data_IF_311565098898
#
_entry.id   IF_311565098898
#
_cell.length_a   1.000
_cell.length_b   1.000
_cell.length_c   1.000
_cell.angle_alpha   90.00
_cell.angle_beta   90.00
_cell.angle_gamma   90.00
#
_symmetry.space_group_name_H-M   'P 1'
#
loop_
_entity.id
_entity.type
_entity.pdbx_description
1 polymer ?
#
# COMPACT_ATOMS: atom_id res chain seq x y z
N UNK A 1 18.17 -3.97 -21.48
CA UNK A 1 17.86 -3.70 -20.42
C UNK A 1 17.94 -2.68 -19.52
N UNK A 2 17.25 -1.49 -19.77
CA UNK A 2 17.33 0.12 -19.34
C UNK A 2 17.03 0.32 -17.76
N UNK A 3 18.15 0.95 -16.94
CA UNK A 3 17.71 1.26 -16.03
C UNK A 3 16.63 2.38 -15.66
N UNK A 4 16.20 2.08 -14.91
CA UNK A 4 15.18 3.73 -14.54
C UNK A 4 14.79 4.10 -13.21
N UNK A 5 15.40 3.60 -12.28
CA UNK A 5 15.31 4.46 -11.22
C UNK A 5 15.93 3.19 -9.61
N UNK A 6 16.10 3.77 -8.69
CA UNK A 6 16.29 2.55 -7.72
C UNK A 6 15.30 2.83 -6.81
N UNK A 7 14.99 1.50 -5.74
CA UNK A 7 14.20 1.54 -4.64
C UNK A 7 14.39 2.52 -3.22
N UNK A 8 14.01 2.94 -3.37
CA UNK A 8 13.81 4.56 -2.13
C UNK A 8 13.10 3.96 -1.02
N UNK A 9 11.96 3.02 -0.69
CA UNK A 9 11.51 2.50 0.32
C UNK A 9 10.64 1.39 -0.18
N UNK A 10 10.55 0.45 0.82
CA UNK A 10 9.95 -0.76 0.64
C UNK A 10 8.98 -0.79 1.90
N UNK A 11 7.55 -0.99 1.54
CA UNK A 11 6.43 -0.84 2.22
C UNK A 11 5.35 -2.40 2.75
N UNK A 12 5.15 -2.63 4.03
CA UNK A 12 4.67 -3.91 3.99
C UNK A 12 3.23 -3.13 4.64
N UNK A 13 1.83 -3.80 4.32
CA UNK A 13 0.80 -3.37 5.39
C UNK A 13 -0.27 -4.55 5.43
N UNK A 14 -0.14 -5.28 6.51
CA UNK A 14 -0.60 -6.61 6.89
C UNK A 14 -2.42 -6.26 6.71
N UNK A 15 -2.73 -5.45 7.28
CA UNK A 15 -4.20 -5.41 7.70
C UNK A 15 -4.35 -4.16 6.49
N UNK A 16 -5.46 -4.03 6.02
CA UNK A 16 -6.09 -3.69 4.92
C UNK A 16 -6.46 -1.80 5.52
N UNK A 17 -6.52 -0.87 5.16
CA UNK A 17 -6.79 0.34 6.03
C UNK A 17 -5.90 0.75 6.98
N UNK A 18 -4.77 -0.32 7.65
CA UNK A 18 -3.91 0.37 8.55
C UNK A 18 -2.75 0.84 7.77
N UNK A 19 -2.00 1.30 9.55
CA UNK A 19 -0.75 1.72 9.16
C UNK A 19 0.27 0.77 8.44
N UNK A 20 0.69 0.63 7.48
CA UNK A 20 2.17 -0.34 7.67
C UNK A 20 3.27 -0.16 8.01
N UNK A 21 3.90 -1.35 8.09
CA UNK A 21 5.64 -0.71 8.20
C UNK A 21 6.59 -0.82 7.49
N UNK A 22 7.84 -0.03 7.48
CA UNK A 22 8.49 0.40 6.70
C UNK A 22 10.05 -1.27 6.33
N UNK A 23 10.21 -1.24 5.41
CA UNK A 23 11.41 -2.75 5.33
C UNK A 23 12.53 -2.54 4.62
N UNK A 24 13.60 -3.30 5.25
CA UNK A 24 14.93 -2.52 4.67
C UNK A 24 15.15 -3.81 3.17
N UNK A 25 15.03 -4.91 3.10
CA UNK A 25 14.67 -6.13 2.48
C UNK A 25 13.82 -6.74 2.89
N UNK A 26 12.98 -7.45 1.54
CA UNK A 26 11.97 -8.63 1.41
C UNK A 26 12.16 -9.47 0.29
N UNK A 27 12.11 -10.47 0.70
CA UNK A 27 11.32 -11.57 -0.65
C UNK A 27 10.00 -10.92 -1.59
N UNK A 28 10.37 -10.68 -2.96
CA UNK A 28 8.85 -10.82 -3.59
C UNK A 28 8.66 -12.29 -3.80
N UNK A 29 6.89 -12.71 -3.07
CA UNK A 29 6.54 -14.05 -3.76
C UNK A 29 5.87 -13.70 -5.13
N UNK A 30 4.92 -14.56 -5.52
CA UNK A 30 3.90 -14.83 -6.88
C UNK A 30 2.56 -13.91 -5.91
N UNK A 31 2.52 -13.49 -4.79
CA UNK A 31 1.27 -13.47 -3.75
C UNK A 31 2.02 -11.76 -3.51
N UNK A 32 3.29 -11.82 -3.90
CA UNK A 32 3.38 -10.33 -3.89
C UNK A 32 4.64 -10.26 -2.03
N UNK A 33 4.49 -9.03 -1.63
CA UNK A 33 5.44 -9.07 -0.18
C UNK A 33 4.81 -10.00 0.49
N UNK A 34 5.44 -10.60 1.24
CA UNK A 34 5.01 -11.85 2.48
C UNK A 34 4.15 -10.40 3.49
N UNK A 35 3.21 -11.61 3.96
CA UNK A 35 2.12 -11.09 5.02
C UNK A 35 1.42 -9.52 4.70
N UNK A 36 1.50 -8.76 3.08
CA UNK A 36 1.13 -7.92 2.64
C UNK A 36 -0.66 -7.94 2.53
N UNK A 37 -1.14 -7.32 3.50
CA UNK A 37 -2.80 -7.12 3.41
C UNK A 37 -3.48 -8.38 3.21
N UNK A 38 -2.97 -9.50 4.18
CA UNK A 38 -3.33 -10.35 4.32
C UNK A 38 -4.97 -10.49 5.19
N UNK A 39 -5.10 -9.26 6.10
CA UNK A 39 -6.37 -9.28 6.90
C UNK A 39 -7.41 -8.34 6.57
N UNK A 40 -8.18 -7.95 6.60
CA UNK A 40 -9.35 -7.17 6.49
C UNK A 40 -10.25 -7.46 7.46
N UNK A 41 -10.76 -6.55 8.06
CA UNK A 41 -12.07 -6.34 8.73
C UNK A 41 -13.28 -6.14 7.72
N UNK A 42 -14.43 -7.24 7.62
CA UNK A 42 -15.18 -7.25 6.79
C UNK A 42 -16.94 -6.86 7.45
N UNK A 43 -17.55 -5.81 7.32
CA UNK A 43 -19.01 -5.33 7.15
C UNK A 43 -19.66 -7.34 7.49
N UNK A 44 -20.52 -7.40 8.47
CA UNK A 44 -21.18 -8.61 8.22
C UNK A 44 -22.30 -8.24 7.60
N UNK A 45 -22.86 -7.00 7.88
CA UNK A 45 -24.37 -6.23 6.97
C UNK A 45 -24.18 -6.28 5.44
N UNK A 46 -23.13 -5.89 4.93
CA UNK A 46 -22.52 -5.13 3.92
C UNK A 46 -23.25 -6.64 2.66
N UNK A 47 -24.24 -5.85 1.70
CA UNK A 47 -24.84 -6.42 0.27
C UNK A 47 -23.84 -6.29 -0.98
N UNK A 48 -22.98 -5.26 -0.51
CA UNK A 48 -21.65 -4.89 -1.59
C UNK A 48 -20.73 -5.80 -1.89
N UNK A 49 -20.63 -5.49 -3.38
CA UNK A 49 -19.34 -6.30 -3.61
C UNK A 49 -17.94 -5.85 -3.14
N UNK A 50 -17.75 -4.61 -2.29
CA UNK A 50 -16.65 -3.87 -1.92
C UNK A 50 -17.32 -4.21 -0.33
N UNK A 51 -17.07 -5.06 0.47
CA UNK A 51 -17.70 -5.38 2.05
C UNK A 51 -16.36 -4.79 3.13
N UNK A 52 -15.63 -4.72 2.26
CA UNK A 52 -14.51 -3.85 3.43
C UNK A 52 -14.51 -2.98 4.01
N UNK A 53 -14.57 -3.15 5.52
CA UNK A 53 -14.45 -2.36 6.95
C UNK A 53 -12.84 -1.35 6.34
N UNK A 54 -12.80 -0.16 5.92
CA UNK A 54 -11.94 0.45 5.67
C UNK A 54 -11.63 1.97 6.44
N UNK A 55 -10.64 2.82 5.65
CA UNK A 55 -10.55 4.34 6.42
C UNK A 55 -11.45 5.31 5.56
N UNK A 56 -12.54 4.32 4.77
CA UNK A 56 -13.60 5.33 4.71
C UNK A 56 -14.79 5.55 5.36
N UNK A 57 -14.73 4.26 6.44
CA UNK A 57 -15.84 4.39 7.48
C UNK A 57 -15.31 4.68 8.97
N UNK A 58 -13.93 4.40 9.06
CA UNK A 58 -13.18 4.99 10.24
C UNK A 58 -12.05 5.35 9.50
N UNK A 59 -11.66 6.70 9.51
CA UNK A 59 -10.24 7.32 8.48
C UNK A 59 -9.37 7.26 9.86
N UNK A 60 -9.63 6.79 11.07
CA UNK A 60 -8.70 6.59 12.36
C UNK A 60 -8.20 5.37 12.42
N UNK A 61 -8.90 4.39 11.05
CA UNK A 61 -7.90 2.92 10.64
C UNK A 61 -6.45 3.59 10.34
N UNK A 62 -6.09 4.76 9.46
CA UNK A 62 -4.74 4.89 8.82
C UNK A 62 -3.69 5.36 10.28
N UNK A 63 -4.35 5.69 11.74
CA UNK A 63 -3.32 5.82 12.71
C UNK A 63 -3.33 4.31 13.32
N UNK A 64 -3.40 3.20 12.98
CA UNK A 64 -3.69 2.04 13.71
C UNK A 64 -2.45 1.16 13.17
N UNK A 65 -1.18 1.43 14.15
CA UNK A 65 0.02 0.35 13.25
C UNK A 65 0.22 -0.87 13.32
N UNK A 66 0.61 -1.50 12.69
CA UNK A 66 1.06 -2.88 12.33
C UNK A 66 2.02 -3.06 12.01
N UNK A 67 2.75 -4.62 12.72
CA UNK A 67 3.50 -4.87 12.81
C UNK A 67 3.75 -6.28 12.30
N UNK A 68 4.72 -7.01 11.81
CA UNK A 68 5.05 -8.34 11.56
C UNK A 68 6.12 -9.09 12.52
N UNK A 69 6.03 -10.24 12.94
CA UNK A 69 6.88 -11.17 13.57
C UNK A 69 7.00 -12.69 12.74
N UNK A 70 7.80 -12.40 12.14
CA UNK A 70 7.83 -13.88 11.20
C UNK A 70 8.31 -15.21 12.41
N UNK A 71 7.53 -15.88 12.33
CA UNK A 71 7.65 -16.85 12.88
C UNK A 71 8.02 -18.05 12.45
N UNK A 72 8.55 -18.15 11.62
CA UNK A 72 8.75 -19.14 10.61
C UNK A 72 7.83 -20.37 9.96
N UNK A 73 6.48 -20.32 10.49
CA UNK A 73 5.62 -20.99 10.14
C UNK A 73 4.98 -19.90 8.97
N UNK A 74 3.60 -20.78 8.15
CA UNK A 74 3.17 -20.19 7.18
C UNK A 74 2.40 -19.04 7.60
N UNK A 75 2.20 -18.46 9.24
CA UNK A 75 1.67 -17.73 9.41
C UNK A 75 1.98 -16.57 10.03
N UNK A 76 2.20 -15.48 9.65
CA UNK A 76 3.19 -14.60 10.27
C UNK A 76 2.58 -13.90 11.54
N UNK A 77 3.02 -14.27 12.77
CA UNK A 77 1.84 -12.82 14.08
C UNK A 77 2.00 -11.32 13.46
N UNK A 78 0.74 -10.98 13.22
CA UNK A 78 0.17 -9.73 13.02
C UNK A 78 0.22 -8.79 14.59
N UNK A 79 0.81 -7.98 15.03
CA UNK A 79 0.28 -7.00 16.40
C UNK A 79 -0.03 -5.65 15.42
N UNK A 80 -1.42 -4.82 16.21
CA UNK A 80 -1.65 -3.99 15.78
C UNK A 80 -1.72 -3.15 16.84
N UNK A 81 -0.84 -2.04 17.19
CA UNK A 81 -0.48 -0.72 17.74
C UNK A 81 -2.07 -0.17 17.71
N UNK A 82 -2.52 0.75 19.01
CA UNK A 82 -3.90 1.26 18.51
C UNK A 82 -3.42 3.13 18.75
N UNK A 83 -3.85 3.61 18.40
CA UNK A 83 -3.51 4.92 18.61
C UNK A 83 -3.06 5.53 20.00
N UNK A 84 -4.25 4.55 20.72
CA UNK A 84 -3.62 4.93 22.05
C UNK A 84 -2.22 4.12 22.67
N UNK A 85 -1.79 3.89 21.67
CA UNK A 85 -0.60 2.93 22.33
C UNK A 85 -0.81 1.82 22.91
N UNK A 86 -1.76 0.77 22.91
CA UNK A 86 -2.37 -0.51 23.26
C UNK A 86 -1.92 -1.36 22.42
N UNK A 87 -1.45 -2.22 22.54
CA UNK A 87 -1.10 -3.93 21.58
C UNK A 87 -2.40 -4.56 21.56
N UNK A 88 -2.38 -5.01 20.15
CA UNK A 88 -3.44 -6.21 19.93
C UNK A 88 -2.96 -7.02 19.16
N UNK A 89 -2.86 -8.72 19.27
CA UNK A 89 -3.09 -9.87 17.70
C UNK A 89 -3.80 -9.12 17.38
N UNK A 90 -3.54 -9.25 15.55
CA UNK A 90 -4.73 -8.63 15.03
C UNK A 90 -5.98 -9.71 14.84
N UNK A 91 -5.74 -10.82 15.15
CA UNK A 91 -7.05 -11.49 15.72
C UNK A 91 -7.75 -11.32 17.07
N UNK A 92 -7.58 -10.57 18.00
CA UNK A 92 -8.50 -9.86 19.13
C UNK A 92 -9.35 -9.75 19.10
N UNK A 93 -10.43 -10.44 19.73
CA UNK A 93 -12.34 -9.96 19.95
C UNK A 93 -11.56 -8.79 20.33
N UNK A 94 -11.25 -8.62 21.46
CA UNK A 94 -11.20 -7.01 22.01
C UNK A 94 -10.53 -5.91 21.04
N UNK A 95 -9.86 -6.09 20.03
CA UNK A 95 -9.42 -5.41 18.65
C UNK A 95 -10.70 -5.09 17.67
N UNK A 96 -11.35 -6.25 17.57
CA UNK A 96 -12.57 -6.18 16.83
C UNK A 96 -13.54 -5.22 17.67
N UNK A 97 -14.15 -5.69 18.57
CA UNK A 97 -15.16 -4.77 19.33
C UNK A 97 -14.72 -3.62 20.13
N UNK A 98 -13.28 -3.23 19.77
CA UNK A 98 -13.33 -2.04 20.28
C UNK A 98 -13.62 -1.19 18.53
N UNK A 99 -13.43 -1.81 17.69
CA UNK A 99 -13.52 -1.17 16.02
C UNK A 99 -15.17 -0.90 15.78
N UNK A 100 -15.67 -2.11 16.26
CA UNK A 100 -17.48 -2.09 16.28
C UNK A 100 -17.81 -0.90 17.70
N UNK A 101 -17.65 -0.29 18.53
CA UNK A 101 -18.07 0.39 19.21
C UNK A 101 -17.86 1.62 18.53
N UNK A 102 -16.11 2.07 17.85
CA UNK A 102 -15.89 3.02 16.93
C UNK A 102 -17.13 3.14 16.29
N UNK A 103 -17.38 2.67 15.13
CA UNK A 103 -17.61 2.44 13.93
C UNK A 103 -19.51 2.44 13.75
N UNK A 104 -19.89 1.93 15.18
CA UNK A 104 -21.09 1.39 14.66
C UNK A 104 -21.44 -0.11 13.83
N UNK A 105 -20.40 -0.37 13.60
CA UNK A 105 -21.07 -1.91 12.30
C UNK A 105 -20.21 -3.11 13.37
N UNK A 106 -21.06 -3.78 12.47
CA UNK A 106 -20.60 -5.36 13.24
C UNK A 106 -19.75 -5.63 11.91
N UNK A 107 -18.46 -6.65 12.77
CA UNK A 107 -17.02 -6.64 11.91
C UNK A 107 -16.91 -7.97 12.11
N UNK A 108 -15.97 -8.99 11.32
CA UNK A 108 -15.23 -9.54 11.32
C UNK A 108 -13.92 -9.63 10.83
N UNK A 109 -12.90 -10.39 11.70
CA UNK A 109 -11.63 -10.63 10.28
C UNK A 109 -11.77 -11.69 9.46
N UNK A 110 -11.56 -11.19 8.34
CA UNK A 110 -11.19 -11.88 7.53
C UNK A 110 -9.20 -11.94 7.03
N UNK A 111 -8.68 -13.23 7.13
CA UNK A 111 -7.50 -13.96 6.40
C UNK A 111 -7.31 -14.05 4.80
N UNK A 112 -6.73 -13.03 4.02
CA UNK A 112 -7.18 -14.02 2.52
C UNK A 112 -5.55 -14.20 2.43
N UNK A 113 -5.77 -15.51 2.19
CA UNK A 113 -3.95 -15.92 1.77
C UNK A 113 -3.63 -15.62 0.62
N UNK A 114 -4.42 -14.74 -0.49
CA UNK A 114 -4.35 -14.39 -1.79
C UNK A 114 -3.89 -12.65 -1.84
N UNK A 115 -4.30 -12.10 -0.77
CA UNK A 115 -4.27 -10.97 -0.09
C UNK A 115 -5.45 -10.02 -0.63
N UNK A 116 -5.89 -8.79 0.67
CA UNK A 116 -7.13 -8.15 -0.01
C UNK A 116 -6.96 -7.25 -1.07
N UNK A 117 -6.40 -7.26 -1.65
CA UNK A 117 -6.26 -6.25 -2.61
C UNK A 117 -6.80 -5.40 -3.31
N UNK A 118 -6.72 -4.23 -3.83
CA UNK A 118 -8.03 -3.45 -4.26
C UNK A 118 -7.62 -3.67 -5.84
N UNK A 119 -6.56 -3.95 -6.47
CA UNK A 119 -6.38 -4.36 -7.91
C UNK A 119 -5.28 -5.77 -7.95
N UNK A 120 -3.84 -5.45 -7.67
CA UNK A 120 -2.63 -6.27 -7.58
C UNK A 120 -1.86 -6.21 -6.59
N UNK A 121 -0.82 -7.16 -6.32
CA UNK A 121 -0.27 -7.77 -5.04
C UNK A 121 0.72 -6.40 -5.03
N UNK A 122 1.19 -5.66 -5.93
CA UNK A 122 2.35 -5.03 -5.76
C UNK A 122 1.96 -3.45 -6.12
N UNK A 123 1.58 -2.98 -5.58
CA UNK A 123 1.92 -0.89 -5.91
C UNK A 123 2.85 -0.78 -5.83
N UNK A 124 3.62 0.32 -7.26
CA UNK A 124 4.44 1.01 -7.21
C UNK A 124 4.54 2.46 -7.48
N UNK A 125 5.06 3.43 -6.94
CA UNK A 125 4.96 5.24 -7.23
C UNK A 125 6.03 5.47 -7.04
N UNK A 126 6.71 6.47 -7.50
CA UNK A 126 7.80 7.60 -7.47
C UNK A 126 8.08 8.56 -6.93
N UNK A 127 9.13 8.80 -5.70
CA UNK A 127 9.13 9.82 -5.49
C UNK A 127 8.53 11.49 -6.18
N UNK A 128 9.03 11.33 -7.59
CA UNK A 128 9.04 12.38 -7.87
C UNK A 128 7.22 12.83 -8.52
N UNK A 129 6.51 11.87 -8.45
CA UNK A 129 5.02 12.02 -8.96
C UNK A 129 4.09 12.80 -7.69
N UNK A 130 4.98 11.54 -6.21
CA UNK A 130 4.59 12.07 -5.27
C UNK A 130 4.88 13.89 -4.43
N UNK A 131 6.29 14.19 -5.03
CA UNK A 131 6.93 15.74 -5.02
C UNK A 131 5.73 16.72 -5.89
N UNK A 132 5.49 16.31 -6.91
CA UNK A 132 4.93 16.99 -7.90
C UNK A 132 3.38 16.92 -7.44
N UNK A 133 2.36 15.95 -7.30
CA UNK A 133 1.35 15.93 -6.33
C UNK A 133 1.14 16.64 -5.27
N UNK A 134 2.26 17.03 -4.62
CA UNK A 134 2.30 17.45 -3.19
C UNK A 134 2.55 19.26 -3.41
N UNK A 135 3.18 19.55 -4.77
CA UNK A 135 3.41 20.59 -5.12
C UNK A 135 2.09 21.49 -5.72
N UNK A 136 1.36 20.47 -6.35
CA UNK A 136 0.58 21.12 -7.29
C UNK A 136 -0.73 21.01 -6.51
N UNK A 137 -1.17 20.03 -5.14
CA UNK A 137 -2.00 20.46 -4.40
C UNK A 137 -1.86 21.36 -2.72
N UNK A 138 -0.74 21.88 -2.97
CA UNK A 138 0.09 22.88 -2.07
C UNK A 138 0.05 22.16 -0.70
N UNK A 139 0.25 20.71 -0.52
CA UNK A 139 0.30 20.09 0.17
C UNK A 139 1.56 19.27 0.59
N UNK A 140 1.87 19.27 2.00
CA UNK A 140 2.92 18.06 2.89
C UNK A 140 3.62 16.93 1.52
N UNK A 141 4.94 16.62 1.41
CA UNK A 141 4.84 15.57 0.55
C UNK A 141 5.01 14.25 1.77
N UNK A 142 3.95 13.38 1.25
CA UNK A 142 3.71 12.52 2.28
C UNK A 142 3.06 11.05 1.79
N UNK A 143 4.81 9.86 1.32
CA UNK A 143 4.35 8.65 0.63
C UNK A 143 3.04 8.05 1.17
N UNK A 144 3.35 7.73 2.54
CA UNK A 144 2.61 6.92 3.01
C UNK A 144 0.76 6.96 2.80
N UNK A 145 0.70 8.32 2.19
CA UNK A 145 -0.72 8.36 1.77
C UNK A 145 -0.96 7.53 0.48
N UNK A 146 -0.22 7.16 -0.40
CA UNK A 146 -0.52 6.14 -1.22
C UNK A 146 0.06 4.79 -0.90
N UNK A 147 0.65 4.10 0.32
CA UNK A 147 0.78 3.15 0.29
C UNK A 147 1.30 2.46 -0.47
N UNK A 148 2.38 2.46 -0.84
CA UNK A 148 3.13 1.73 -2.16
C UNK A 148 4.05 1.19 -1.49
N UNK A 149 3.60 -0.24 -2.21
CA UNK A 149 5.50 -1.29 -1.66
C UNK A 149 6.39 -0.96 -2.22
N UNK A 150 6.43 -0.37 -3.42
CA UNK A 150 7.75 -0.14 -3.67
C UNK A 150 7.74 1.58 -4.08
N UNK A 151 8.23 1.89 -3.27
CA UNK A 151 8.71 4.08 -3.46
C UNK A 151 10.30 4.02 -4.16
N UNK A 152 10.03 4.30 -5.37
CA UNK A 152 11.11 4.54 -6.27
C UNK A 152 11.80 5.47 -6.37
N UNK A 153 13.24 6.22 -6.59
CA UNK A 153 13.65 7.22 -6.93
C UNK A 153 13.50 7.08 -8.85
N UNK A 154 13.13 7.85 -9.55
CA UNK A 154 13.48 8.10 -11.08
C UNK A 154 14.90 8.57 -11.85
N UNK A 155 15.31 7.63 -12.16
CA UNK A 155 16.67 8.52 -13.25
C UNK A 155 16.66 9.18 -14.02
N UNK A 156 14.99 9.45 -14.35
CA UNK A 156 14.68 10.65 -15.57
C UNK A 156 14.71 11.88 -14.72
N UNK A 157 13.97 11.66 -13.51
CA UNK A 157 13.39 12.77 -12.59
C UNK A 157 12.22 13.34 -12.88
N UNK A 158 11.36 12.82 -14.09
CA UNK A 158 10.09 12.83 -14.57
C UNK A 158 9.19 12.35 -13.85
N UNK A 159 8.30 13.65 -13.33
CA UNK A 159 7.11 12.46 -12.86
C UNK A 159 6.19 11.93 -13.30
N UNK A 160 5.39 11.00 -12.76
CA UNK A 160 4.61 10.34 -13.56
C UNK A 160 5.01 9.11 -15.13
N UNK A 161 6.36 8.73 -14.60
CA UNK A 161 6.95 8.27 -16.10
C UNK A 161 6.94 6.98 -15.74
N UNK A 162 6.77 6.67 -14.38
CA UNK A 162 6.52 5.08 -14.37
C UNK A 162 4.71 4.47 -14.80
N UNK A 163 3.83 5.71 -15.34
CA UNK A 163 3.00 5.41 -15.61
C UNK A 163 2.44 5.07 -17.25
N UNK A 164 3.90 5.24 -17.74
CA UNK A 164 3.93 4.76 -19.18
C UNK A 164 4.69 2.92 -19.20
N UNK A 165 4.85 2.74 -18.06
CA UNK A 165 5.63 1.33 -17.99
C UNK A 165 4.09 -0.09 -18.10
N UNK A 166 2.76 0.56 -18.50
CA UNK A 166 1.98 -0.06 -18.10
C UNK A 166 1.93 -1.32 -19.52
N UNK A 167 2.01 -2.76 -19.23
CA UNK A 167 2.38 -3.51 -20.35
C UNK A 167 4.14 -4.32 -20.17
N UNK A 168 4.56 -3.02 -19.72
CA UNK A 168 5.76 -3.58 -19.43
C UNK A 168 6.19 -4.82 -18.36
N UNK A 169 7.30 -5.43 -18.55
CA UNK A 169 8.11 -5.67 -17.73
C UNK A 169 9.17 -4.96 -17.00
N UNK A 170 9.51 -5.38 -15.36
CA UNK A 170 10.53 -4.53 -14.74
C UNK A 170 11.17 -5.27 -13.68
N UNK A 171 12.43 -5.57 -14.34
CA UNK A 171 13.41 -6.28 -13.31
C UNK A 171 13.83 -5.30 -11.77
N UNK A 172 13.50 -5.82 -10.94
CA UNK A 172 14.40 -5.18 -9.40
C UNK A 172 14.72 -5.74 -8.41
N UNK A 173 15.99 -5.16 -8.22
CA UNK A 173 17.07 -5.96 -7.97
C UNK A 173 17.68 -7.15 -8.85
N UNK A 174 18.14 -8.08 -8.22
CA UNK A 174 19.25 -8.65 -9.12
C UNK A 174 17.99 -9.99 -10.13
N UNK A 175 17.21 -10.48 -9.31
CA UNK A 175 16.57 -11.55 -9.86
C UNK A 175 14.43 -11.49 -9.92
N UNK A 176 14.48 -10.33 -9.30
CA UNK A 176 12.63 -10.53 -9.14
C UNK A 176 12.44 -9.66 -10.31
N UNK A 177 11.25 -9.88 -10.95
CA UNK A 177 10.46 -9.52 -12.31
C UNK A 177 9.33 -9.32 -12.17
N UNK A 178 8.22 -8.01 -12.14
CA UNK A 178 7.26 -7.69 -12.25
C UNK A 178 6.90 -7.55 -13.44
N UNK A 179 5.14 -7.91 -13.33
CA UNK A 179 4.81 -6.79 -14.64
C UNK A 179 3.75 -6.01 -14.76
N UNK A 180 3.97 -4.74 -14.86
CA UNK A 180 3.46 -3.67 -14.75
C UNK A 180 1.48 -3.78 -15.23
N UNK A 181 0.94 -3.71 -14.49
CA UNK A 181 -0.52 -4.74 -15.39
C UNK A 181 -1.71 -3.35 -15.64
N UNK A 182 -1.77 -2.32 -14.43
CA UNK A 182 -2.45 -0.93 -14.98
C UNK A 182 -1.63 0.00 -14.06
N UNK A 183 -2.31 1.51 -14.31
CA UNK A 183 -2.42 2.53 -13.39
C UNK A 183 -3.07 2.28 -12.33
N UNK A 184 -2.33 2.86 -11.22
CA UNK A 184 -3.63 3.00 -10.08
C UNK A 184 -4.20 4.24 -9.64
N UNK A 185 -5.49 3.78 -10.21
CA UNK A 185 -6.54 5.10 -10.17
C UNK A 185 -6.79 5.60 -8.37
N UNK A 186 -6.11 6.37 -8.21
CA UNK A 186 -6.30 7.04 -6.28
C UNK A 186 -8.06 7.32 -6.06
N UNK A 187 -7.94 7.24 -5.03
CA UNK A 187 -9.74 7.28 -3.78
C UNK A 187 -9.35 8.38 -3.24
N UNK A 188 -10.48 8.28 -2.53
CA UNK A 188 -10.46 9.79 -1.13
C UNK A 188 -9.33 9.25 -0.51
N UNK A 189 -8.99 7.69 -0.39
CA UNK A 189 -7.94 7.65 0.90
C UNK A 189 -6.54 7.61 0.73
N UNK A 190 -6.03 8.52 -0.53
CA UNK A 190 -5.25 9.57 -0.54
C UNK A 190 -5.33 11.04 0.57
N UNK A 191 -6.14 11.41 0.44
CA UNK A 191 -6.87 12.55 1.31
C UNK A 191 -6.31 12.54 2.38
N UNK A 192 -6.22 11.21 3.55
CA UNK A 192 -6.31 11.56 4.89
C UNK A 192 -4.71 11.08 5.01
N UNK A 193 -4.37 12.36 5.71
CA UNK A 193 -3.07 11.71 6.49
C UNK A 193 -2.97 10.80 7.27
N UNK A 194 -1.79 10.04 7.03
CA UNK A 194 -1.54 8.83 7.60
C UNK A 194 -0.95 8.85 9.31
N UNK A 195 -0.34 10.42 9.78
CA UNK A 195 -0.25 10.58 11.04
C UNK A 195 -1.85 10.53 11.78
N UNK A 196 -2.75 11.66 11.44
CA UNK A 196 -4.04 11.99 12.33
C UNK A 196 -4.99 12.03 11.40
N UNK A 197 -5.38 11.10 10.21
CA UNK A 197 -6.50 11.17 9.63
C UNK A 197 -7.34 11.96 9.14
N UNK A 198 -6.35 13.16 9.66
CA UNK A 198 -6.94 14.33 8.70
C UNK A 198 -7.05 14.67 7.20
N UNK A 199 -8.61 14.67 6.48
CA UNK A 199 -8.34 15.10 5.15
C UNK A 199 -8.15 16.23 4.65
N UNK A 200 -7.28 16.38 3.80
CA UNK A 200 -6.86 16.73 2.62
C UNK A 200 -7.39 16.91 0.81
N UNK A 201 -8.78 17.19 1.02
CA UNK A 201 -9.33 16.99 -0.36
C UNK A 201 -8.32 17.41 -1.71
N UNK A 202 -7.78 18.47 -1.46
CA UNK A 202 -6.77 19.15 -2.31
C UNK A 202 -6.11 18.10 -3.22
N UNK A 203 -5.67 17.32 -2.05
CA UNK A 203 -4.66 16.30 -3.38
C UNK A 203 -5.72 15.46 -4.34
N UNK A 204 -6.34 14.78 -4.07
CA UNK A 204 -6.91 14.06 -4.50
C UNK A 204 -7.96 14.86 -5.96
N UNK A 205 -8.36 16.09 -5.62
CA UNK A 205 -8.77 17.08 -6.31
C UNK A 205 -7.68 17.56 -7.41
N UNK A 206 -6.46 17.52 -7.52
CA UNK A 206 -5.27 18.02 -8.22
C UNK A 206 -4.70 16.60 -8.87
N UNK A 207 -5.18 15.69 -8.29
CA UNK A 207 -4.67 14.07 -8.95
C UNK A 207 -5.77 13.65 -10.28
N UNK A 208 -7.23 14.14 -9.73
CA UNK A 208 -8.59 13.60 -10.35
C UNK A 208 -8.34 15.04 -11.85
N UNK A 209 -7.95 16.39 -12.01
CA UNK A 209 -8.20 17.35 -12.54
C UNK A 209 -6.98 17.16 -13.44
N UNK A 210 -6.05 17.10 -13.26
CA UNK A 210 -4.64 16.97 -13.31
C UNK A 210 -4.20 15.79 -14.45
N UNK A 211 -3.85 14.38 -13.30
CA UNK A 211 -3.52 13.52 -13.86
C UNK A 211 -4.26 12.23 -14.16
N UNK A 212 -5.75 12.63 -14.60
CA UNK A 212 -6.33 11.66 -14.83
C UNK A 212 -7.38 10.53 -14.36
N UNK A 213 -7.29 11.15 -12.67
CA UNK A 213 -7.09 10.56 -11.21
C UNK A 213 -5.65 9.75 -11.06
N UNK A 214 -5.25 9.40 -11.27
CA UNK A 214 -3.54 8.38 -11.68
C UNK A 214 -2.45 8.75 -10.66
N UNK A 215 -1.86 8.18 -10.30
CA UNK A 215 -0.91 8.17 -9.51
C UNK A 215 -0.41 6.80 -9.03
N UNK A 216 0.99 6.64 -9.77
CA UNK A 216 1.77 5.19 -9.45
C UNK A 216 0.67 4.03 -10.58
N UNK A 217 1.66 2.98 -10.22
CA UNK A 217 1.09 1.64 -11.17
C UNK A 217 0.64 0.43 -10.57
N UNK A 218 0.05 -0.29 -10.47
CA UNK A 218 0.07 -1.68 -9.87
C UNK A 218 0.80 -2.68 -11.07
N UNK A 219 1.62 -3.76 -10.30
CA UNK A 219 1.98 -4.92 -10.78
C UNK A 219 1.42 -6.84 -10.20
N UNK A 220 1.98 -7.30 -10.91
CA UNK A 220 2.10 -8.90 -10.41
C UNK A 220 3.41 -9.10 -10.63
N UNK A 221 3.68 -10.40 -9.57
CA UNK A 221 5.01 -10.81 -9.53
C UNK A 221 4.63 -12.01 -10.59
N UNK A 222 6.10 -11.81 -11.53
CA UNK A 222 6.62 -13.11 -12.31
C UNK A 222 7.40 -14.14 -11.99
N UNK A 223 8.57 -13.75 -11.32
CA UNK A 223 9.63 -13.96 -11.14
C UNK A 223 10.24 -13.37 -9.54
N UNK A 224 10.25 -14.61 -8.62
CA UNK A 224 10.47 -14.14 -6.93
C UNK A 224 11.91 -13.66 -6.98
N UNK A 225 12.06 -13.15 -6.01
CA UNK A 225 13.63 -12.48 -5.99
C UNK A 225 13.65 -11.44 -4.72
N UNK A 226 14.02 -11.52 -3.86
CA UNK A 226 14.97 -10.72 -2.73
C UNK A 226 15.42 -9.56 -3.34
N UNK A 227 14.34 -8.51 -2.88
CA UNK A 227 14.75 -6.78 -3.27
C UNK A 227 14.95 -6.44 -1.72
N UNK A 228 15.97 -5.30 -1.62
CA UNK A 228 16.56 -4.42 -0.93
C UNK A 228 16.39 -2.61 -1.09
N UNK A 229 16.08 -2.01 0.06
CA UNK A 229 16.13 -0.25 -0.51
C UNK A 229 17.65 0.08 -1.02
N UNK A 230 17.62 0.62 -2.54
CA UNK A 230 18.82 1.07 -3.19
C UNK A 230 19.08 -0.24 -4.25
N UNK A 231 18.48 -1.53 -4.64
CA UNK A 231 18.13 -2.13 -5.28
C UNK A 231 17.98 -1.39 -6.69
N UNK A 232 18.28 -1.72 -7.67
CA UNK A 232 18.15 -1.21 -9.19
C UNK A 232 17.28 -1.87 -9.82
N UNK A 233 16.20 -0.93 -10.38
CA UNK A 233 14.71 -0.76 -11.18
C UNK A 233 15.42 -0.30 -12.84
N UNK A 234 15.20 -1.70 -13.52
CA UNK A 234 15.20 -1.21 -14.88
C UNK A 234 13.84 -1.96 -15.47
N UNK A 235 13.40 -1.64 -16.81
CA UNK A 235 12.58 -1.62 -17.76
C UNK A 235 13.39 -3.29 -18.94
N UNK A 236 12.27 -4.18 -18.98
CA UNK A 236 13.35 -5.01 -20.05
C UNK A 236 12.82 -4.59 -21.06
N UNK A 237 13.57 -4.88 -22.34
CA UNK A 237 13.11 -4.72 -23.49
C UNK A 237 11.84 -5.78 -23.95
#
# INVERSE_FOLDING_TARGET
MKSVGAIRQLGRYPVKSMRGEPLFATTLTLQGVPADRRYAFVQTASRSSFPWFTARELPELLCYCTSVKETGAQEAEVTVTTPGGKNFPVTSDELRESLEARSGKKLFLLYDYRGSYDVAPISLISRQTISQIAKESETAEEPLRFRPNLLIDLESGEPFDELNWVGRTVRVGDTARIAITQVDQQCMMITLDPASAKPSPAILRCVTQQHKQCAGVYATVLTAGEVRVGDTVALEA
#
